data_IF_988178200308
#
_entry.id   IF_988178200308
#
_cell.length_a   1.000
_cell.length_b   1.000
_cell.length_c   1.000
_cell.angle_alpha   90.00
_cell.angle_beta   90.00
_cell.angle_gamma   90.00
#
_symmetry.space_group_name_H-M   'P 1'
#
loop_
_entity.id
_entity.type
_entity.pdbx_description
1 polymer ?
#
# COMPACT_ATOMS: atom_id res chain seq x y z
N UNK A 1 14.44 -3.80 -11.17
CA UNK A 1 12.98 -4.67 -11.51
C UNK A 1 13.36 -6.06 -11.40
N UNK A 2 13.34 -6.31 -9.59
CA UNK A 2 13.55 -7.55 -8.90
C UNK A 2 12.31 -8.55 -9.57
N UNK A 3 12.61 -9.26 -9.77
CA UNK A 3 12.21 -10.53 -10.24
C UNK A 3 9.85 -10.53 -9.62
N UNK A 4 10.22 -10.32 -8.21
CA UNK A 4 9.52 -10.51 -7.18
C UNK A 4 8.22 -9.05 -7.23
N UNK A 5 8.86 -7.89 -8.35
CA UNK A 5 7.72 -6.70 -8.41
C UNK A 5 6.71 -6.64 -9.09
N UNK A 6 5.41 -6.77 -8.85
CA UNK A 6 4.38 -6.92 -9.35
C UNK A 6 4.15 -5.39 -9.99
N UNK A 7 4.37 -4.34 -8.66
CA UNK A 7 3.77 -3.04 -9.44
C UNK A 7 4.91 -2.06 -7.97
N UNK A 8 4.83 -1.07 -9.03
CA UNK A 8 5.23 0.12 -7.87
C UNK A 8 4.98 1.34 -8.65
N UNK A 9 4.24 2.34 -7.95
CA UNK A 9 3.62 3.88 -8.62
C UNK A 9 3.70 4.19 -7.08
N UNK A 10 3.60 6.06 -6.96
CA UNK A 10 3.40 7.13 -6.37
C UNK A 10 2.27 7.67 -6.31
N UNK A 11 1.07 7.83 -5.09
CA UNK A 11 -0.14 7.97 -4.81
C UNK A 11 -0.18 9.29 -4.57
N UNK A 12 -0.79 9.89 -5.02
CA UNK A 12 -1.43 11.84 -3.69
C UNK A 12 -2.63 10.83 -2.98
N UNK A 13 -2.65 11.29 -1.95
CA UNK A 13 -3.92 10.87 -0.86
C UNK A 13 -4.44 11.84 -1.55
N UNK A 14 -5.89 11.66 -1.59
CA UNK A 14 -7.20 12.47 -1.99
C UNK A 14 -8.66 12.86 -1.24
N UNK A 15 -8.03 11.27 -0.27
CA UNK A 15 -9.42 11.49 0.48
C UNK A 15 -8.54 10.79 1.35
N UNK A 16 -9.22 10.72 2.95
CA UNK A 16 -8.80 10.40 4.22
C UNK A 16 -10.24 9.95 5.19
N UNK A 17 -10.69 8.88 5.47
CA UNK A 17 -11.69 8.93 6.28
C UNK A 17 -11.24 7.73 7.39
N UNK A 18 -11.19 9.11 8.55
CA UNK A 18 -10.72 8.60 10.10
C UNK A 18 -11.82 8.37 10.82
N UNK A 19 -13.00 8.40 10.69
CA UNK A 19 -13.91 9.02 11.88
C UNK A 19 -14.57 8.24 12.06
N UNK A 20 -14.77 6.77 11.71
CA UNK A 20 -15.29 5.69 12.24
C UNK A 20 -14.00 4.61 12.89
N UNK A 21 -13.26 4.59 12.63
CA UNK A 21 -12.50 3.58 13.70
C UNK A 21 -11.44 4.24 14.35
N UNK A 22 -11.06 4.00 15.81
CA UNK A 22 -10.00 4.60 16.28
C UNK A 22 -8.37 4.31 15.87
N UNK A 23 -8.13 3.65 15.33
CA UNK A 23 -6.87 3.13 14.92
C UNK A 23 -6.65 2.32 12.82
N UNK A 24 -8.01 2.76 12.42
CA UNK A 24 -8.33 1.97 10.90
C UNK A 24 -8.16 3.53 10.30
N UNK A 25 -7.51 3.73 9.09
CA UNK A 25 -8.32 5.00 8.70
C UNK A 25 -8.62 4.33 6.83
N UNK A 26 -9.38 4.47 5.72
CA UNK A 26 -9.55 4.54 4.56
C UNK A 26 -8.67 5.56 4.26
N UNK A 27 -7.90 5.42 3.30
CA UNK A 27 -7.34 6.52 2.69
C UNK A 27 -7.57 6.03 1.31
N UNK A 28 -7.73 7.48 0.04
CA UNK A 28 -8.30 7.19 -1.03
C UNK A 28 -6.71 8.03 -1.92
N UNK A 29 -6.15 7.60 -2.92
CA UNK A 29 -5.60 8.29 -3.62
C UNK A 29 -5.40 7.77 -5.15
N UNK A 30 -5.19 8.80 -6.12
CA UNK A 30 -4.77 8.41 -7.52
C UNK A 30 -3.05 8.69 -7.81
N UNK A 31 -3.08 7.70 -9.02
CA UNK A 31 -1.11 7.96 -9.82
C UNK A 31 -1.16 9.05 -9.76
N UNK A 32 0.25 9.13 -9.89
CA UNK A 32 0.95 10.67 -10.39
C UNK A 32 0.37 11.36 -11.86
N UNK A 33 -0.12 10.14 -12.84
CA UNK A 33 -0.30 10.32 -14.28
C UNK A 33 -2.13 10.20 -13.67
N UNK A 34 -2.83 9.90 -13.14
CA UNK A 34 -4.29 9.72 -12.51
C UNK A 34 -4.83 9.03 -13.50
N UNK A 35 -3.91 7.57 -13.90
CA UNK A 35 -4.50 6.83 -14.66
C UNK A 35 -5.24 5.49 -13.57
N UNK A 36 -4.35 5.00 -12.15
CA UNK A 36 -4.51 4.49 -11.36
C UNK A 36 -5.46 5.18 -10.21
N UNK A 37 -6.23 4.49 -9.55
CA UNK A 37 -6.81 4.80 -8.06
C UNK A 37 -6.76 3.64 -6.64
N UNK A 38 -5.97 4.21 -5.62
CA UNK A 38 -6.44 3.14 -4.88
C UNK A 38 -7.06 3.60 -3.97
N UNK A 39 -7.45 2.71 -3.12
CA UNK A 39 -8.03 2.68 -1.55
C UNK A 39 -8.37 1.73 -0.97
N UNK A 40 -7.53 1.73 0.71
CA UNK A 40 -6.21 1.10 1.23
C UNK A 40 -6.95 1.38 2.73
N UNK A 41 -7.18 0.53 3.29
CA UNK A 41 -7.21 0.52 4.17
C UNK A 41 -6.18 0.75 5.64
N UNK A 42 -5.90 1.95 6.46
CA UNK A 42 -4.41 1.42 7.02
C UNK A 42 -4.75 1.79 8.62
N UNK A 43 -3.48 1.16 9.56
CA UNK A 43 -3.11 1.42 10.69
C UNK A 43 -3.06 2.59 10.70
N UNK A 44 -3.97 3.95 10.99
CA UNK A 44 -3.79 4.83 11.54
C UNK A 44 -3.10 6.24 12.44
N UNK A 45 -2.30 4.72 13.88
CA UNK A 45 -2.18 4.83 15.06
C UNK A 45 -0.49 5.08 14.10
N UNK A 46 -0.09 3.77 13.57
CA UNK A 46 0.89 3.68 13.45
C UNK A 46 1.90 3.83 12.34
N UNK A 47 1.10 4.93 11.46
CA UNK A 47 1.33 5.14 10.16
C UNK A 47 0.28 5.94 9.37
N UNK A 48 0.00 7.40 10.24
CA UNK A 48 -0.46 8.24 10.12
C UNK A 48 -0.71 9.22 8.60
N UNK A 49 -1.21 9.06 7.81
CA UNK A 49 -1.24 9.77 7.02
C UNK A 49 -2.27 11.17 6.26
N UNK A 50 -2.16 11.96 5.38
CA UNK A 50 -2.99 13.43 5.32
C UNK A 50 -3.36 13.49 3.58
N UNK A 51 -4.50 14.22 3.84
CA UNK A 51 -4.63 14.45 2.66
C UNK A 51 -3.66 15.95 1.63
N UNK A 52 -3.25 15.00 0.48
CA UNK A 52 -2.74 15.99 -0.17
C UNK A 52 -0.45 15.54 -0.21
N UNK A 53 -0.74 14.44 0.48
CA UNK A 53 0.46 13.44 0.99
C UNK A 53 1.10 12.66 -0.47
N UNK A 54 1.95 12.00 -0.48
CA UNK A 54 2.46 11.29 -1.30
C UNK A 54 2.99 10.27 -1.31
N UNK A 55 2.73 9.13 -1.41
CA UNK A 55 2.82 7.44 -0.84
C UNK A 55 3.59 6.45 -2.14
N UNK A 56 4.72 6.36 -2.04
CA UNK A 56 4.67 5.26 -2.72
C UNK A 56 5.12 4.31 -2.25
N UNK A 57 4.07 3.16 -2.73
CA UNK A 57 3.65 2.10 -3.18
C UNK A 57 4.39 0.76 -4.08
N UNK A 58 4.79 -0.24 -3.56
CA UNK A 58 5.66 -1.60 -4.06
C UNK A 58 4.60 -2.41 -3.37
N UNK A 59 4.36 -3.53 -4.41
CA UNK A 59 3.66 -4.70 -4.30
C UNK A 59 4.42 -5.55 -4.82
N UNK A 60 4.70 -6.66 -3.89
CA UNK A 60 5.81 -8.00 -4.67
C UNK A 60 4.83 -9.23 -4.11
N UNK A 61 5.76 -10.01 -4.69
CA UNK A 61 4.79 -12.07 -4.60
C UNK A 61 5.27 -12.12 -3.73
N UNK A 62 7.05 -11.88 -3.10
CA UNK A 62 7.65 -12.14 -1.99
C UNK A 62 8.68 -11.59 -1.56
N UNK A 63 9.31 -11.49 -0.29
CA UNK A 63 10.77 -10.06 0.24
C UNK A 63 11.60 -10.59 -0.43
N UNK A 64 11.91 -12.21 -0.90
CA UNK A 64 13.12 -12.25 -1.51
C UNK A 64 13.28 -11.62 -3.07
N UNK A 65 14.87 -10.93 -2.62
CA UNK A 65 15.11 -10.06 -4.13
C UNK A 65 14.98 -10.67 -5.28
N UNK A 66 15.39 -12.08 -5.07
CA UNK A 66 15.75 -13.36 -6.33
C UNK A 66 14.18 -13.70 -6.76
N UNK A 67 13.27 -13.48 -6.46
CA UNK A 67 11.66 -13.70 -6.59
C UNK A 67 11.29 -15.18 -6.26
N UNK A 68 12.33 -16.10 -5.16
CA UNK A 68 11.95 -16.87 -4.47
C UNK A 68 10.87 -16.93 -3.34
N UNK A 69 9.70 -17.87 -3.52
CA UNK A 69 8.77 -17.93 -2.77
C UNK A 69 9.22 -19.06 -1.42
N UNK A 70 8.68 -17.71 -0.08
CA UNK A 70 8.99 -18.93 1.46
C UNK A 70 8.24 -19.42 1.87
N UNK A 71 6.65 -19.77 0.69
CA UNK A 71 5.37 -20.13 1.18
C UNK A 71 5.21 -21.60 0.81
N UNK A 72 6.40 -22.25 1.95
CA UNK A 72 6.63 -23.78 2.16
C UNK A 72 6.67 -24.19 3.71
N UNK A 73 6.58 -23.82 4.45
CA UNK A 73 6.63 -24.03 5.53
C UNK A 73 5.31 -23.65 6.88
N UNK A 74 4.62 -23.91 7.21
CA UNK A 74 3.64 -24.28 8.14
C UNK A 74 2.27 -24.68 7.74
N UNK A 75 2.49 -26.03 7.87
CA UNK A 75 1.78 -26.93 7.92
C UNK A 75 1.23 -27.33 9.44
N UNK A 76 0.14 -26.96 9.97
CA UNK A 76 -0.35 -26.94 11.13
C UNK A 76 -1.49 -27.90 11.50
#
# INVERSE_FOLDING_TARGET
MSDAQLYEDTFTITTLLDQTYDRVARVMGTSADSTTSVTLDINSELYPLNTGENVNMLIATTLNLDGSSEDRAKTG
#
